data_IF_586947035891
#
_entry.id   IF_586947035891
#
_cell.length_a   1.000
_cell.length_b   1.000
_cell.length_c   1.000
_cell.angle_alpha   90.00
_cell.angle_beta   90.00
_cell.angle_gamma   90.00
#
_symmetry.space_group_name_H-M   'P 1'
#
loop_
_entity.id
_entity.type
_entity.pdbx_description
1 polymer ?
#
# COMPACT_ATOMS: atom_id res chain seq x y z
N UNK A 1 9.01 13.98 19.25
CA UNK A 1 10.63 13.81 18.85
C UNK A 1 10.75 14.47 17.47
N UNK A 2 11.28 15.40 17.29
CA UNK A 2 11.27 16.24 15.45
C UNK A 2 11.93 15.53 14.89
N UNK A 3 11.34 14.92 13.47
CA UNK A 3 12.05 13.98 12.55
C UNK A 3 12.74 14.73 11.56
N UNK A 4 13.04 15.58 12.10
CA UNK A 4 14.88 16.55 11.25
C UNK A 4 15.31 15.97 12.76
N UNK A 5 15.77 16.12 13.54
CA UNK A 5 16.51 15.72 14.93
C UNK A 5 16.81 14.48 15.17
N UNK A 6 16.01 13.29 14.42
CA UNK A 6 15.65 11.96 14.18
C UNK A 6 16.52 11.43 13.38
N UNK A 7 16.80 12.24 11.71
CA UNK A 7 17.88 12.15 10.77
C UNK A 7 19.19 12.41 11.16
N UNK A 8 18.76 13.40 12.02
CA UNK A 8 20.42 13.86 12.30
C UNK A 8 21.22 13.00 13.15
N UNK A 9 20.86 12.65 14.12
CA UNK A 9 21.01 11.87 14.67
C UNK A 9 21.83 10.34 14.24
N UNK A 10 20.56 9.93 13.47
CA UNK A 10 21.42 8.91 12.41
C UNK A 10 22.20 8.79 11.85
N UNK A 11 22.46 10.29 10.84
CA UNK A 11 23.40 10.85 9.95
C UNK A 11 24.61 10.96 10.81
N UNK A 12 25.03 10.83 12.00
CA UNK A 12 26.05 10.95 13.20
C UNK A 12 26.19 9.94 13.10
N UNK A 13 25.58 9.12 13.54
CA UNK A 13 25.64 7.58 13.93
C UNK A 13 26.57 7.08 12.86
N UNK A 14 25.47 6.89 11.86
CA UNK A 14 26.32 6.20 10.52
C UNK A 14 27.51 6.52 10.20
N UNK A 15 27.86 7.91 10.16
CA UNK A 15 29.39 8.74 10.05
C UNK A 15 30.28 7.93 11.07
N UNK A 16 30.21 8.05 12.31
CA UNK A 16 30.60 7.41 13.54
C UNK A 16 31.21 5.87 12.96
N UNK A 17 30.13 4.84 12.45
CA UNK A 17 30.33 3.98 12.00
C UNK A 17 31.09 3.59 10.58
N UNK A 18 30.89 4.38 9.75
CA UNK A 18 31.71 4.49 8.63
C UNK A 18 33.33 4.99 9.44
N UNK A 19 33.51 5.34 10.08
CA UNK A 19 34.99 6.37 10.68
C UNK A 19 35.46 5.05 11.58
N UNK A 20 34.43 4.16 11.82
CA UNK A 20 35.10 2.76 12.85
C UNK A 20 35.12 1.67 12.26
N UNK A 21 34.56 1.44 10.99
CA UNK A 21 34.73 -0.03 10.39
C UNK A 21 34.57 0.92 8.53
N UNK A 22 35.74 1.79 7.92
CA UNK A 22 35.52 2.05 6.43
C UNK A 22 35.50 1.03 5.81
N UNK A 23 35.69 -0.19 5.60
CA UNK A 23 35.50 -1.56 4.95
C UNK A 23 34.32 -2.04 4.89
N UNK A 24 33.46 -1.69 5.72
CA UNK A 24 31.91 -2.41 6.21
C UNK A 24 30.85 -1.62 4.62
N UNK A 25 30.40 -1.97 3.75
CA UNK A 25 29.29 -1.44 3.37
C UNK A 25 28.26 -1.00 3.67
N UNK A 26 27.98 -1.03 4.31
CA UNK A 26 26.70 -1.01 5.72
C UNK A 26 26.42 0.21 6.12
N UNK A 27 27.94 0.91 6.47
CA UNK A 27 27.96 2.50 7.14
C UNK A 27 27.30 3.17 6.11
N UNK A 28 27.74 2.84 4.75
CA UNK A 28 27.69 3.91 4.10
C UNK A 28 26.21 4.02 3.38
N UNK A 29 26.16 2.59 2.83
CA UNK A 29 24.39 2.50 2.63
C UNK A 29 22.92 2.96 3.63
N UNK A 30 23.86 2.74 5.02
CA UNK A 30 22.83 3.45 6.21
C UNK A 30 22.50 5.00 5.99
N UNK A 31 24.43 5.54 5.68
CA UNK A 31 23.86 6.80 5.23
C UNK A 31 23.81 7.17 3.92
N UNK A 32 23.75 6.26 3.10
CA UNK A 32 22.57 6.62 1.75
C UNK A 32 21.62 6.68 1.67
N UNK A 33 21.12 5.47 2.55
CA UNK A 33 19.61 6.08 3.00
C UNK A 33 19.13 6.98 4.21
N UNK A 34 19.74 7.78 4.87
CA UNK A 34 19.18 9.14 5.33
C UNK A 34 19.64 10.28 4.65
N UNK A 35 20.50 10.44 3.52
CA UNK A 35 20.79 10.95 2.14
C UNK A 35 19.40 11.22 1.62
N UNK A 36 18.94 10.12 0.92
CA UNK A 36 17.39 10.17 0.80
C UNK A 36 16.47 10.16 1.60
N UNK A 37 16.25 10.09 2.26
CA UNK A 37 15.06 10.90 3.43
C UNK A 37 14.97 11.91 3.68
N UNK A 38 16.65 12.81 3.58
CA UNK A 38 16.58 14.00 3.88
C UNK A 38 16.61 15.02 2.99
N UNK A 39 16.08 14.22 1.57
CA UNK A 39 15.83 15.13 -0.10
C UNK A 39 17.37 15.19 -0.51
N UNK A 40 18.12 14.60 -0.59
CA UNK A 40 19.70 14.69 -0.97
C UNK A 40 19.93 13.75 -2.15
N UNK A 41 19.13 13.38 -3.15
CA UNK A 41 19.14 12.02 -3.36
C UNK A 41 21.23 12.40 -4.25
N UNK A 42 21.45 13.22 -4.35
CA UNK A 42 22.80 13.22 -5.22
C UNK A 42 23.92 12.60 -4.01
N UNK A 43 23.91 13.22 -2.23
CA UNK A 43 24.39 12.57 -1.74
C UNK A 43 24.15 11.36 -1.35
N UNK A 44 23.04 10.66 -1.55
CA UNK A 44 23.01 9.25 -1.45
C UNK A 44 23.28 8.60 -2.46
N UNK A 45 23.06 8.25 -3.62
CA UNK A 45 24.05 8.31 -4.51
C UNK A 45 25.87 7.82 -4.23
N UNK A 46 26.47 8.93 -4.34
CA UNK A 46 27.85 8.84 -3.53
C UNK A 46 28.20 7.81 -2.43
N UNK A 47 27.02 7.92 -1.40
CA UNK A 47 27.05 6.91 -0.86
C UNK A 47 26.96 5.49 -1.03
N UNK A 48 25.70 5.51 -1.87
CA UNK A 48 25.47 4.03 -2.77
C UNK A 48 26.76 3.29 -3.05
N UNK A 49 27.28 4.13 -4.27
CA UNK A 49 28.33 4.23 -5.07
C UNK A 49 29.79 4.07 -3.90
N UNK A 50 29.91 4.07 -3.01
CA UNK A 50 30.89 3.68 -1.37
C UNK A 50 31.05 2.89 -1.21
N UNK A 51 29.61 2.19 -0.98
CA UNK A 51 29.12 0.86 -0.47
C UNK A 51 29.16 -0.10 -1.71
N UNK A 52 29.23 0.54 -2.88
CA UNK A 52 29.50 -0.58 -4.43
C UNK A 52 30.69 -1.02 -4.14
N UNK A 53 31.78 -0.10 -4.05
CA UNK A 53 33.19 0.24 -4.06
C UNK A 53 33.56 -1.13 -2.99
N UNK A 54 33.26 -1.41 -1.91
CA UNK A 54 33.63 -1.89 -0.78
C UNK A 54 33.17 -3.29 -0.94
N UNK A 55 31.82 -3.57 -1.95
CA UNK A 55 31.24 -4.58 -2.10
C UNK A 55 30.26 -4.31 -3.64
N UNK A 56 30.71 -4.69 -4.66
CA UNK A 56 30.10 -5.25 -5.77
C UNK A 56 28.31 -5.80 -6.04
N UNK A 57 28.62 -6.89 -5.23
CA UNK A 57 27.61 -7.70 -5.06
C UNK A 57 26.74 -7.36 -4.01
N UNK A 58 26.72 -5.97 -3.31
CA UNK A 58 25.75 -5.53 -2.16
C UNK A 58 24.14 -5.05 -2.60
N UNK A 59 23.71 -6.14 -2.32
CA UNK A 59 22.17 -6.07 -2.75
C UNK A 59 21.52 -4.52 -2.04
N UNK A 60 21.75 -4.10 -0.99
CA UNK A 60 20.71 -3.03 -0.50
C UNK A 60 21.14 -1.96 -1.17
N UNK A 61 22.96 -1.72 -1.27
CA UNK A 61 22.81 -0.57 -2.48
C UNK A 61 22.62 -0.09 -3.41
N UNK A 62 22.76 -1.45 -4.52
CA UNK A 62 22.52 -1.42 -5.50
C UNK A 62 20.71 -1.55 -5.74
N UNK A 63 20.02 -1.35 -4.87
CA UNK A 63 18.38 -0.79 -4.36
C UNK A 63 18.47 0.97 -4.07
N UNK A 64 19.46 1.02 -3.56
CA UNK A 64 19.63 2.56 -3.03
C UNK A 64 20.09 3.30 -3.97
N UNK A 65 20.65 2.82 -5.64
CA UNK A 65 20.98 3.50 -6.60
C UNK A 65 19.82 3.42 -7.03
N UNK A 66 19.22 2.61 -7.43
CA UNK A 66 17.79 2.41 -8.22
C UNK A 66 17.04 3.21 -7.74
N UNK A 67 16.50 3.12 -6.53
CA UNK A 67 15.93 4.23 -5.55
C UNK A 67 16.11 5.72 -6.20
N UNK A 68 17.43 5.91 -6.14
CA UNK A 68 18.08 7.31 -6.41
C UNK A 68 17.77 7.64 -8.10
N UNK A 69 17.45 6.86 -8.66
CA UNK A 69 17.38 7.33 -10.05
C UNK A 69 16.08 7.03 -10.19
N UNK A 70 14.81 6.81 -9.68
CA UNK A 70 13.81 6.56 -9.56
C UNK A 70 13.70 8.58 -9.36
N UNK A 71 14.07 9.14 -7.74
CA UNK A 71 13.97 9.96 -7.27
C UNK A 71 14.24 11.34 -8.00
N UNK A 72 15.38 10.85 -8.64
CA UNK A 72 15.65 12.00 -10.05
C UNK A 72 14.79 12.27 -10.99
N UNK A 73 13.47 11.44 -11.41
CA UNK A 73 13.39 10.88 -12.52
C UNK A 73 13.68 10.69 -13.89
N UNK A 74 15.10 9.82 -13.52
CA UNK A 74 15.67 8.97 -14.13
C UNK A 74 15.34 7.98 -15.19
N UNK A 75 13.96 7.76 -15.51
CA UNK A 75 13.32 6.61 -15.34
C UNK A 75 13.79 5.51 -16.66
N UNK A 76 14.43 5.93 -17.69
CA UNK A 76 15.16 5.10 -18.66
C UNK A 76 16.26 4.23 -17.81
N UNK A 77 16.97 4.74 -17.49
CA UNK A 77 18.28 4.34 -16.57
C UNK A 77 17.73 3.40 -15.38
N UNK A 78 16.34 3.94 -14.44
CA UNK A 78 16.00 3.04 -13.63
C UNK A 78 15.54 2.17 -14.05
N UNK A 79 15.43 1.88 -15.48
CA UNK A 79 14.80 0.52 -15.94
C UNK A 79 15.26 -0.48 -16.40
N UNK A 80 16.51 0.24 -17.22
CA UNK A 80 18.14 -0.03 -17.83
C UNK A 80 18.96 -0.64 -16.63
N UNK A 81 19.26 0.04 -15.63
CA UNK A 81 19.56 -0.20 -14.33
C UNK A 81 19.00 -1.53 -13.44
N UNK A 82 17.98 -1.69 -13.49
CA UNK A 82 17.00 -3.15 -13.37
C UNK A 82 16.97 -4.21 -13.95
N UNK A 83 17.18 -3.99 -15.39
CA UNK A 83 17.78 -4.89 -16.21
C UNK A 83 18.94 -5.49 -16.18
N UNK A 84 20.10 -4.84 -15.94
CA UNK A 84 21.41 -4.95 -15.37
C UNK A 84 21.66 -5.85 -14.19
N UNK A 85 20.57 -5.61 -13.25
CA UNK A 85 20.77 -6.24 -12.38
C UNK A 85 19.54 -7.29 -11.43
N UNK A 86 18.87 -7.50 -12.73
CA UNK A 86 17.64 -8.37 -12.57
C UNK A 86 17.64 -9.42 -11.79
N UNK A 87 19.13 -10.36 -11.61
CA UNK A 87 18.94 -11.84 -11.13
C UNK A 87 19.05 -11.65 -9.66
N UNK A 88 19.86 -10.55 -9.16
CA UNK A 88 19.88 -9.83 -7.67
C UNK A 88 18.58 -9.77 -7.23
N UNK A 89 17.62 -8.68 -8.22
CA UNK A 89 16.66 -8.36 -7.95
C UNK A 89 15.40 -9.19 -7.27
N UNK A 90 15.15 -10.73 -8.35
CA UNK A 90 14.67 -11.49 -8.20
C UNK A 90 14.76 -12.69 -7.22
N UNK A 91 16.22 -12.42 -7.07
CA UNK A 91 16.41 -13.17 -5.74
C UNK A 91 15.89 -13.76 -4.51
N UNK A 92 15.50 -12.60 -4.17
CA UNK A 92 14.10 -12.50 -2.60
C UNK A 92 13.50 -11.48 -2.71
N UNK A 93 12.12 -12.31 -2.81
CA UNK A 93 10.66 -11.77 -2.77
C UNK A 93 10.71 -10.11 -1.81
N UNK A 94 11.37 -9.65 -0.63
CA UNK A 94 11.42 -8.35 -0.32
C UNK A 94 12.26 -7.35 -1.50
N UNK A 95 12.86 -7.89 -1.81
CA UNK A 95 13.68 -6.69 -2.92
C UNK A 95 12.54 -6.77 -3.94
N UNK A 96 11.84 -7.14 -4.85
CA UNK A 96 10.98 -7.13 -5.79
C UNK A 96 9.83 -6.92 -5.31
N UNK A 97 9.35 -6.70 -4.09
CA UNK A 97 8.34 -5.85 -3.53
C UNK A 97 8.72 -4.79 -3.24
N UNK A 98 10.25 -4.23 -2.61
CA UNK A 98 10.16 -3.29 -2.30
C UNK A 98 10.87 -2.29 -3.83
N UNK A 99 11.20 -2.83 -4.86
CA UNK A 99 11.64 -2.26 -5.80
C UNK A 99 9.71 -1.67 -6.54
N UNK A 100 9.18 -2.90 -6.32
CA UNK A 100 7.50 -2.45 -6.82
C UNK A 100 7.04 -1.29 -5.57
N UNK A 101 7.25 -0.94 -5.02
CA UNK A 101 7.05 -0.44 -3.90
C UNK A 101 7.28 1.16 -3.94
N UNK A 102 8.40 0.82 -4.38
CA UNK A 102 9.23 2.52 -4.98
C UNK A 102 8.83 3.00 -6.31
N UNK A 103 8.58 2.24 -6.89
CA UNK A 103 8.16 2.92 -8.34
C UNK A 103 6.93 3.30 -7.98
N UNK A 104 6.16 2.28 -7.77
CA UNK A 104 4.62 2.61 -7.74
C UNK A 104 4.04 3.68 -6.62
N UNK A 105 4.95 4.00 -5.45
CA UNK A 105 4.99 4.78 -4.52
C UNK A 105 4.88 6.50 -5.45
N UNK A 106 5.87 6.55 -6.44
CA UNK A 106 5.82 8.06 -7.22
C UNK A 106 4.54 8.15 -7.64
N UNK A 107 3.73 7.35 -7.94
CA UNK A 107 2.15 7.66 -8.98
C UNK A 107 1.39 8.78 -7.79
N UNK A 108 2.35 8.61 -6.40
CA UNK A 108 1.48 9.20 -5.62
C UNK A 108 2.40 10.42 -4.95
N UNK A 109 3.27 11.19 -5.46
CA UNK A 109 3.68 12.77 -5.88
C UNK A 109 3.44 13.67 -6.10
N UNK A 110 3.13 14.72 -5.91
CA UNK A 110 2.83 15.72 -6.21
C UNK A 110 3.32 16.33 -8.05
N UNK A 111 4.87 15.86 -7.57
CA UNK A 111 5.93 16.13 -8.57
C UNK A 111 5.55 15.27 -9.87
N UNK A 112 5.26 14.13 -9.55
CA UNK A 112 4.62 12.86 -10.98
C UNK A 112 3.34 13.32 -11.33
N UNK A 113 2.13 14.28 -10.43
CA UNK A 113 0.94 14.56 -11.05
C UNK A 113 1.37 15.82 -12.00
N UNK A 114 2.12 16.65 -11.23
CA UNK A 114 2.82 17.96 -11.85
C UNK A 114 3.56 17.90 -13.18
N UNK A 115 4.14 16.48 -13.01
CA UNK A 115 4.94 16.58 -14.47
C UNK A 115 4.19 15.68 -15.72
N UNK A 116 3.29 14.86 -15.04
CA UNK A 116 1.90 14.52 -16.41
C UNK A 116 1.47 15.73 -16.55
N UNK A 117 1.11 16.84 -15.99
CA UNK A 117 0.14 17.65 -16.67
C UNK A 117 0.83 18.70 -17.02
N UNK A 118 2.08 18.99 -17.21
CA UNK A 118 3.29 19.73 -17.75
C UNK A 118 2.97 19.33 -19.23
N UNK A 119 2.71 19.94 -20.32
CA UNK A 119 2.72 19.90 -21.30
C UNK A 119 4.05 19.40 -22.31
N UNK A 120 5.14 20.19 -21.70
CA UNK A 120 6.39 19.81 -22.29
C UNK A 120 7.01 18.94 -21.53
N UNK A 121 6.81 18.47 -20.29
CA UNK A 121 7.37 17.19 -19.43
C UNK A 121 6.43 15.85 -20.30
N UNK A 122 5.53 16.10 -20.49
CA UNK A 122 4.77 15.26 -20.97
C UNK A 122 4.98 14.59 -22.52
N UNK A 123 5.43 16.05 -22.98
CA UNK A 123 6.04 15.56 -24.73
C UNK A 123 7.58 14.78 -24.35
N UNK A 124 8.31 15.29 -22.98
CA UNK A 124 9.60 14.46 -23.05
C UNK A 124 9.36 13.31 -22.38
N UNK A 125 7.97 12.97 -22.22
CA UNK A 125 7.90 11.31 -21.59
C UNK A 125 7.21 10.59 -22.91
N UNK A 126 6.66 11.13 -23.92
CA UNK A 126 5.93 10.21 -24.75
C UNK A 126 7.35 10.39 -25.90
N UNK A 127 8.57 10.96 -25.53
CA UNK A 127 9.84 10.28 -26.48
C UNK A 127 10.33 9.05 -25.21
N UNK A 128 10.80 9.74 -24.27
CA UNK A 128 11.02 7.91 -23.09
C UNK A 128 10.26 7.20 -23.08
N UNK A 129 8.73 6.95 -23.64
CA UNK A 129 7.83 5.86 -23.86
C UNK A 129 8.20 4.52 -24.40
N UNK A 130 8.70 5.09 -25.93
CA UNK A 130 9.39 4.27 -26.85
C UNK A 130 10.45 3.59 -26.26
N UNK A 131 11.13 3.99 -25.49
CA UNK A 131 12.32 3.04 -24.83
C UNK A 131 12.00 2.60 -23.93
N UNK A 132 10.70 3.18 -22.78
CA UNK A 132 10.51 1.88 -21.88
C UNK A 132 9.40 1.13 -22.22
N UNK A 133 9.01 0.90 -23.64
CA UNK A 133 8.19 -0.12 -24.14
C UNK A 133 9.26 -1.12 -24.70
N UNK A 134 10.12 -0.32 -25.43
CA UNK A 134 11.37 -1.99 -25.92
C UNK A 134 11.96 -2.29 -24.53
N UNK A 135 11.93 -1.85 -23.77
CA UNK A 135 12.51 -2.39 -22.31
C UNK A 135 11.28 -3.34 -21.56
N UNK A 136 10.39 -3.09 -21.69
CA UNK A 136 9.06 -3.91 -21.16
C UNK A 136 8.86 -5.24 -21.88
N UNK A 137 9.05 -5.02 -23.58
CA UNK A 137 9.03 -6.04 -24.45
C UNK A 137 9.73 -7.42 -25.20
N UNK A 138 11.08 -6.90 -23.88
CA UNK A 138 12.54 -7.63 -24.09
C UNK A 138 12.20 -8.81 -23.16
N UNK A 139 12.92 -10.23 -23.39
CA UNK A 139 12.95 -11.54 -22.89
C UNK A 139 12.30 -11.45 -21.08
N UNK A 140 12.94 -10.17 -20.73
CA UNK A 140 12.98 -10.44 -19.05
C UNK A 140 11.59 -9.49 -18.44
N UNK A 141 10.78 -9.67 -18.29
CA UNK A 141 9.20 -8.95 -17.39
C UNK A 141 10.64 -7.87 -16.61
N UNK A 142 9.88 -6.79 -17.00
CA UNK A 142 10.81 -5.39 -16.06
C UNK A 142 9.69 -4.53 -15.43
N UNK A 143 9.59 -5.35 -14.30
CA UNK A 143 8.40 -4.50 -13.42
C UNK A 143 8.65 -2.99 -12.93
N UNK A 144 9.80 -2.48 -13.28
CA UNK A 144 10.58 -1.02 -13.40
C UNK A 144 9.44 -0.50 -14.17
N UNK A 145 9.78 -0.87 -15.64
CA UNK A 145 9.19 -0.05 -16.91
C UNK A 145 7.78 -0.52 -17.50
N UNK A 146 7.40 -1.65 -16.79
CA UNK A 146 5.79 -2.32 -16.60
C UNK A 146 4.97 -1.24 -15.42
N UNK A 147 5.10 -0.76 -14.27
CA UNK A 147 4.86 0.03 -13.47
C UNK A 147 5.00 1.18 -14.19
N UNK A 148 5.92 1.92 -14.52
CA UNK A 148 5.90 3.41 -15.33
C UNK A 148 4.92 3.73 -16.26
N UNK A 149 4.87 2.39 -17.17
CA UNK A 149 4.24 2.67 -18.78
C UNK A 149 2.98 2.49 -18.28
N UNK A 150 2.62 2.01 -17.24
CA UNK A 150 1.00 1.53 -16.54
C UNK A 150 0.55 2.95 -15.56
N UNK A 151 1.09 3.44 -14.72
CA UNK A 151 1.14 4.90 -14.43
C UNK A 151 1.19 5.74 -15.64
N UNK A 152 1.64 6.24 -16.76
CA UNK A 152 1.58 6.76 -17.53
C UNK A 152 0.18 6.73 -18.67
N UNK A 153 -0.23 5.45 -18.92
CA UNK A 153 -1.28 5.24 -19.34
C UNK A 153 -2.50 5.50 -18.93
N UNK A 154 -2.23 4.89 -17.33
CA UNK A 154 -3.42 5.96 -16.41
C UNK A 154 -4.30 7.56 -16.53
N UNK A 155 -2.62 8.19 -16.37
CA UNK A 155 -2.71 9.48 -16.52
C UNK A 155 -3.64 10.16 -18.24
N UNK A 156 -3.25 9.64 -18.69
CA UNK A 156 -3.11 9.44 -20.64
C UNK A 156 -5.02 9.24 -20.51
N UNK A 157 -5.40 8.40 -19.93
CA UNK A 157 -6.74 7.69 -19.52
C UNK A 157 -6.61 6.67 -20.90
N UNK A 158 -5.55 6.34 -21.21
CA UNK A 158 -5.32 4.96 -22.23
C UNK A 158 -6.04 3.58 -21.70
N UNK A 159 -7.03 3.23 -23.00
CA UNK A 159 -7.49 1.78 -22.60
C UNK A 159 -7.47 1.15 -23.60
N UNK A 160 -6.57 0.92 -24.70
CA UNK A 160 -6.38 0.16 -25.61
C UNK A 160 -5.81 -0.88 -24.70
N UNK A 161 -5.82 -2.43 -25.69
CA UNK A 161 -5.60 -3.58 -25.11
C UNK A 161 -3.96 -3.26 -24.77
N UNK A 162 -3.06 -3.11 -25.32
CA UNK A 162 -1.58 -2.61 -24.49
C UNK A 162 -1.65 -2.31 -23.08
N UNK A 163 -2.46 -1.43 -22.72
CA UNK A 163 -2.66 -0.85 -21.90
C UNK A 163 -3.24 -1.49 -20.49
N UNK A 164 -3.86 -2.30 -20.87
CA UNK A 164 -4.56 -2.69 -20.04
C UNK A 164 -4.14 -4.37 -20.20
N UNK A 165 -3.21 -5.00 -21.06
CA UNK A 165 -2.66 -5.74 -20.56
C UNK A 165 -1.07 -5.83 -19.40
N UNK A 166 -0.78 -4.57 -19.37
CA UNK A 166 0.05 -3.78 -18.29
C UNK A 166 -0.65 -3.48 -17.33
N UNK A 167 -1.98 -3.22 -16.89
CA UNK A 167 -2.67 -3.23 -16.20
C UNK A 167 -2.72 -4.49 -15.34
N UNK A 168 -3.19 -5.42 -15.97
CA UNK A 168 -3.19 -6.57 -14.93
C UNK A 168 -2.28 -6.96 -15.00
N UNK A 169 -0.95 -7.15 -15.65
CA UNK A 169 0.02 -7.25 -14.97
C UNK A 169 0.87 -6.56 -13.58
N UNK A 170 0.46 -5.50 -13.75
CA UNK A 170 0.67 -4.82 -12.73
C UNK A 170 -0.10 -4.81 -11.19
N UNK A 171 -0.82 -4.82 -11.52
CA UNK A 171 -2.32 -5.35 -10.60
C UNK A 171 -2.17 -6.63 -9.19
N UNK A 172 -1.48 -7.16 -10.33
CA UNK A 172 -1.30 -8.22 -9.04
C UNK A 172 0.08 -8.76 -8.91
N UNK A 173 1.31 -7.40 -8.96
CA UNK A 173 2.11 -7.32 -8.02
C UNK A 173 1.50 -6.95 -6.44
N UNK A 174 2.78 -7.92 -5.71
CA UNK A 174 2.32 -7.58 -4.37
C UNK A 174 3.00 -6.44 -3.87
N UNK A 175 3.80 -5.69 -4.31
CA UNK A 175 4.71 -4.73 -4.34
C UNK A 175 3.81 -3.15 -4.42
N UNK A 176 2.78 -3.34 -5.18
CA UNK A 176 2.38 -1.84 -5.52
C UNK A 176 1.29 -1.05 -5.00
N UNK A 177 1.94 -0.10 -4.55
CA UNK A 177 1.19 0.85 -3.44
C UNK A 177 -0.38 1.14 -3.77
N UNK A 178 -1.49 0.96 -2.57
CA UNK A 178 -2.43 0.65 -2.24
C UNK A 178 -3.08 1.80 -3.54
N UNK A 179 -2.66 3.38 -3.38
CA UNK A 179 -3.28 4.39 -4.61
C UNK A 179 -3.31 3.96 -6.04
N UNK A 180 -2.48 3.18 -6.59
CA UNK A 180 -1.81 2.97 -8.02
C UNK A 180 -2.88 1.86 -8.25
N UNK A 181 -2.72 0.97 -7.18
CA UNK A 181 -3.63 -0.58 -7.50
C UNK A 181 -4.87 -0.02 -7.68
N UNK A 182 -5.48 0.87 -6.84
CA UNK A 182 -7.20 1.32 -6.99
C UNK A 182 -7.37 1.84 -8.42
N UNK A 183 -6.39 2.59 -8.72
CA UNK A 183 -6.82 3.30 -10.21
C UNK A 183 -6.93 2.06 -11.00
N UNK A 184 -5.47 1.35 -11.26
CA UNK A 184 -5.64 0.36 -12.16
C UNK A 184 -6.93 -1.16 -11.89
N UNK A 185 -7.09 -1.08 -10.68
CA UNK A 185 -8.60 -2.04 -10.72
C UNK A 185 -9.74 -1.33 -11.55
N UNK A 186 -9.77 0.25 -11.18
CA UNK A 186 -10.91 1.09 -11.20
C UNK A 186 -10.65 1.07 -12.97
N UNK A 187 -9.46 1.42 -14.31
CA UNK A 187 -9.37 1.27 -15.00
C UNK A 187 -9.53 0.09 -15.78
N UNK A 188 -9.44 -1.16 -14.99
CA UNK A 188 -9.31 -1.99 -15.55
C UNK A 188 -11.36 -3.02 -15.67
N UNK A 189 -11.55 -2.26 -14.38
CA UNK A 189 -13.31 -2.97 -14.16
C UNK A 189 -13.97 -2.54 -14.93
N UNK A 190 -13.94 -1.14 -15.75
CA UNK A 190 -14.33 -0.87 -17.15
C UNK A 190 -15.13 -2.06 -18.10
N UNK A 191 -13.86 -2.58 -18.20
CA UNK A 191 -14.00 -3.59 -19.44
C UNK A 191 -14.52 -5.47 -18.49
N UNK A 192 -14.15 -5.73 -17.73
CA UNK A 192 -13.97 -6.42 -16.88
C UNK A 192 -14.34 -6.23 -15.90
N UNK A 193 -15.80 -6.18 -15.03
CA UNK A 193 -16.30 -6.06 -13.76
C UNK A 193 -16.09 -6.86 -12.90
N UNK A 194 -15.78 -8.17 -12.69
CA UNK A 194 -15.08 -9.14 -12.47
C UNK A 194 -14.08 -8.57 -10.87
N UNK A 195 -13.01 -7.98 -11.94
CA UNK A 195 -11.91 -7.00 -11.28
C UNK A 195 -12.16 -6.53 -9.89
N UNK A 196 -13.41 -6.13 -10.33
CA UNK A 196 -13.02 -4.83 -8.76
C UNK A 196 -14.49 -5.73 -8.08
N UNK A 197 -14.26 -7.47 -8.14
CA UNK A 197 -14.70 -8.27 -7.28
C UNK A 197 -13.88 -9.15 -6.76
N UNK A 198 -12.65 -9.50 -6.98
CA UNK A 198 -11.39 -10.49 -6.54
C UNK A 198 -10.70 -10.22 -5.51
N UNK A 199 -11.23 -10.80 -4.67
CA UNK A 199 -10.41 -11.32 -3.12
C UNK A 199 -9.39 -11.47 -3.33
N UNK A 200 -8.11 -11.98 -4.43
CA UNK A 200 -6.96 -12.11 -4.07
C UNK A 200 -6.13 -10.62 -4.47
N UNK A 201 -6.78 -9.82 -4.97
CA UNK A 201 -6.30 -8.89 -5.48
C UNK A 201 -6.79 -7.68 -4.51
N UNK A 202 -7.68 -7.60 -3.57
CA UNK A 202 -8.34 -7.28 -2.64
C UNK A 202 -7.35 -7.59 -1.42
N UNK A 203 -6.85 -8.38 -1.55
CA UNK A 203 -6.05 -9.22 -0.38
C UNK A 203 -4.40 -9.07 -0.34
N UNK A 204 -4.60 -7.75 -1.57
CA UNK A 204 -2.77 -7.32 -1.74
C UNK A 204 -2.90 -6.08 -0.84
N UNK A 205 -4.20 -5.23 -0.86
CA UNK A 205 -3.92 -3.81 -0.10
C UNK A 205 -3.53 -3.96 1.19
N UNK A 206 -2.58 -2.70 1.57
CA UNK A 206 -2.42 -2.47 3.14
C UNK A 206 -3.28 -1.80 3.67
N UNK A 207 -3.81 -1.03 3.63
CA UNK A 207 -5.61 -0.13 3.58
C UNK A 207 -6.00 0.08 2.78
N UNK A 208 -7.27 0.82 3.21
CA UNK A 208 -8.22 1.44 2.19
C UNK A 208 -7.78 2.97 1.37
N UNK A 209 -7.50 2.41 -0.28
CA UNK A 209 -7.17 3.74 -0.51
C UNK A 209 -8.25 5.10 -0.47
N UNK A 210 -7.92 6.46 -0.21
CA UNK A 210 -8.84 7.15 -0.33
C UNK A 210 -9.88 7.57 -1.04
N UNK A 211 -9.74 7.46 -2.10
CA UNK A 211 -10.99 7.45 -3.34
C UNK A 211 -11.56 5.82 -3.26
N UNK A 212 -11.54 5.01 -2.44
CA UNK A 212 -12.33 3.88 -2.66
C UNK A 212 -13.09 3.99 -1.31
N UNK A 213 -13.32 4.68 -0.34
CA UNK A 213 -14.56 5.29 0.46
C UNK A 213 -15.55 5.59 0.08
N UNK A 214 -16.51 4.57 0.25
CA UNK A 214 -17.83 4.75 -0.07
C UNK A 214 -18.72 4.01 -1.10
N UNK A 215 -17.45 2.92 -1.75
CA UNK A 215 -17.54 2.03 -2.63
C UNK A 215 -17.89 0.95 -2.04
N UNK A 216 -18.66 -0.25 -3.03
CA UNK A 216 -18.59 -1.65 -2.19
C UNK A 216 -16.97 -2.18 -2.15
N UNK A 217 -15.95 -1.32 -2.65
CA UNK A 217 -14.69 -2.07 -2.76
C UNK A 217 -14.42 -1.43 -1.70
N UNK A 218 -14.39 -0.79 -0.67
CA UNK A 218 -14.07 -0.32 1.03
C UNK A 218 -14.48 -1.50 1.82
N UNK A 219 -15.58 -1.83 1.22
CA UNK A 219 -16.44 -3.15 1.98
C UNK A 219 -16.28 -4.33 2.02
N UNK A 220 -15.56 -5.19 0.70
CA UNK A 220 -14.71 -5.62 0.42
C UNK A 220 -13.05 -6.10 1.03
N UNK A 221 -12.22 -4.62 1.07
CA UNK A 221 -11.48 -4.59 1.72
C UNK A 221 -10.67 -4.83 3.40
N UNK A 222 -11.96 -4.31 3.92
CA UNK A 222 -12.55 -4.70 5.24
C UNK A 222 -12.90 -6.72 5.38
N UNK A 223 -13.37 -6.86 4.54
CA UNK A 223 -14.05 -8.20 4.88
C UNK A 223 -12.69 -9.26 4.13
N UNK A 224 -12.00 -8.78 3.52
CA UNK A 224 -11.18 -9.17 3.41
C UNK A 224 -9.60 -9.34 4.52
N UNK A 225 -9.34 -7.96 4.72
CA UNK A 225 -8.41 -7.97 5.96
C UNK A 225 -9.09 -8.67 7.56
N UNK A 226 -10.08 -9.14 7.77
CA UNK A 226 -10.76 -10.03 8.73
C UNK A 226 -10.47 -11.38 8.39
N UNK A 227 -10.35 -11.83 7.24
CA UNK A 227 -10.40 -12.85 6.53
C UNK A 227 -8.98 -13.40 7.14
N UNK A 228 -7.95 -12.36 6.70
CA UNK A 228 -6.12 -12.59 6.98
C UNK A 228 -5.99 -12.64 8.53
N UNK A 229 -6.95 -12.53 9.17
CA UNK A 229 -6.77 -12.06 10.53
C UNK A 229 -6.48 -11.12 10.97
N UNK A 230 -6.11 -10.03 10.46
CA UNK A 230 -4.87 -8.54 10.47
C UNK A 230 -5.87 -8.21 11.14
N UNK A 231 -5.66 -7.82 12.68
CA UNK A 231 -6.26 -6.90 13.78
C UNK A 231 -6.12 -5.91 13.44
N UNK A 232 -4.35 -5.45 13.09
CA UNK A 232 -4.00 -3.84 12.90
C UNK A 232 -4.85 -2.97 11.77
N UNK A 233 -4.54 -3.79 10.72
CA UNK A 233 -5.28 -3.65 9.46
C UNK A 233 -6.97 -3.44 9.39
N UNK A 234 -7.66 -4.32 10.02
CA UNK A 234 -9.03 -3.54 10.66
C UNK A 234 -9.27 -2.58 11.36
N UNK A 235 -8.71 -2.86 12.36
CA UNK A 235 -8.57 -1.55 12.98
C UNK A 235 -8.45 0.12 12.71
N UNK A 236 -7.16 -0.27 11.61
CA UNK A 236 -6.76 1.32 11.31
C UNK A 236 -8.42 1.27 10.00
N UNK A 237 -8.67 0.51 9.10
CA UNK A 237 -9.88 0.39 8.61
C UNK A 237 -10.80 1.21 9.19
N UNK A 238 -11.14 0.75 10.04
CA UNK A 238 -12.68 1.14 10.62
C UNK A 238 -12.32 2.43 11.70
N UNK A 239 -10.86 3.22 12.28
CA UNK A 239 -10.61 4.39 12.53
C UNK A 239 -10.95 5.06 11.64
N UNK A 240 -10.27 4.98 9.97
CA UNK A 240 -10.43 5.42 9.08
C UNK A 240 -11.99 6.08 8.47
N UNK A 241 -13.07 4.49 8.53
CA UNK A 241 -14.47 5.06 8.66
C UNK A 241 -14.98 6.08 9.51
N UNK A 242 -14.47 5.96 10.50
CA UNK A 242 -14.81 6.78 11.77
C UNK A 242 -14.36 8.61 11.73
N UNK A 243 -13.04 8.91 11.04
CA UNK A 243 -12.63 10.03 10.77
C UNK A 243 -13.55 10.66 10.01
N UNK A 244 -14.07 9.45 8.94
CA UNK A 244 -14.96 10.18 7.83
C UNK A 244 -16.45 10.22 8.03
N UNK A 245 -16.84 10.74 9.14
CA UNK A 245 -18.31 10.19 9.39
C UNK A 245 -18.70 9.26 8.46
N UNK A 246 -18.44 7.69 8.39
CA UNK A 246 -18.46 7.15 7.11
C UNK A 246 -18.82 5.60 8.05
N UNK A 247 -19.99 4.69 7.89
CA UNK A 247 -20.41 3.42 7.78
C UNK A 247 -20.20 2.26 7.24
N UNK A 248 -19.59 1.22 7.66
CA UNK A 248 -19.56 0.17 6.85
C UNK A 248 -20.68 -0.45 6.53
N UNK A 249 -20.77 -1.61 5.50
CA UNK A 249 -22.40 -2.04 5.51
C UNK A 249 -22.40 -3.33 6.50
N UNK A 250 -23.76 -2.97 6.47
CA UNK A 250 -24.28 -3.92 7.70
C UNK A 250 -24.27 -5.73 7.51
N UNK A 251 -23.40 -5.84 5.93
CA UNK A 251 -22.51 -7.48 6.13
C UNK A 251 -21.58 -7.44 6.85
N UNK A 252 -20.51 -6.05 6.61
CA UNK A 252 -19.06 -6.07 7.50
C UNK A 252 -19.25 -5.84 8.75
N UNK A 253 -20.42 -4.50 9.60
CA UNK A 253 -20.93 -5.00 10.54
C UNK A 253 -20.95 -6.62 11.23
N UNK A 254 -21.78 -7.00 10.76
CA UNK A 254 -22.04 -8.63 11.08
C UNK A 254 -20.96 -9.24 10.99
N UNK A 255 -20.08 -9.42 9.86
CA UNK A 255 -18.49 -9.99 9.70
C UNK A 255 -17.71 -9.61 10.88
N UNK A 256 -17.89 -8.55 11.16
CA UNK A 256 -16.63 -7.94 12.36
C UNK A 256 -16.87 -8.31 14.02
N UNK A 257 -18.58 -8.24 14.40
CA UNK A 257 -19.11 -9.18 15.11
C UNK A 257 -18.22 -10.79 15.39
N UNK A 258 -18.45 -11.33 14.18
CA UNK A 258 -17.54 -12.68 14.56
C UNK A 258 -16.60 -12.42 14.43
N UNK A 259 -15.83 -11.49 13.79
CA UNK A 259 -13.92 -11.62 13.97
C UNK A 259 -13.84 -11.42 15.48
N UNK A 260 -14.70 -10.46 15.76
CA UNK A 260 -14.34 -9.60 17.33
C UNK A 260 -14.99 -11.62 18.48
N UNK A 261 -15.87 -11.51 17.99
CA UNK A 261 -16.04 -12.70 19.19
C UNK A 261 -15.15 -13.98 18.94
N UNK A 262 -14.16 -14.40 17.52
CA UNK A 262 -13.80 -15.50 17.47
C UNK A 262 -11.99 -14.78 17.96
N UNK A 263 -11.60 -13.50 18.10
CA UNK A 263 -10.39 -12.91 18.92
C UNK A 263 -10.40 -12.35 19.94
N UNK A 264 -11.54 -12.55 20.48
CA UNK A 264 -11.83 -12.47 22.34
C UNK A 264 -11.50 -10.33 22.24
N UNK A 265 -12.42 -9.72 21.24
CA UNK A 265 -11.97 -8.47 20.73
C UNK A 265 -13.25 -7.56 21.16
N UNK A 266 -13.16 -7.00 22.47
CA UNK A 266 -14.13 -6.28 23.03
C UNK A 266 -14.33 -4.80 23.22
N UNK A 267 -14.53 -4.26 22.60
CA UNK A 267 -14.60 -2.27 22.36
C UNK A 267 -15.94 -2.05 22.11
N UNK A 268 -15.31 -0.82 21.80
CA UNK A 268 -16.80 0.56 21.88
C UNK A 268 -17.21 0.36 20.13
N UNK A 269 -16.29 -0.03 19.15
CA UNK A 269 -16.59 -0.16 17.72
C UNK A 269 -17.79 -1.30 17.69
N UNK A 270 -17.46 -2.81 18.59
CA UNK A 270 -18.13 -3.86 18.68
C UNK A 270 -19.60 -3.36 18.69
N UNK A 271 -19.42 -2.81 20.07
CA UNK A 271 -20.70 -2.39 20.51
C UNK A 271 -21.52 -1.21 19.78
N UNK A 272 -20.97 -0.37 19.48
CA UNK A 272 -21.80 0.39 18.14
C UNK A 272 -22.21 -0.29 17.45
N UNK A 273 -21.70 -1.43 16.41
CA UNK A 273 -22.23 -2.43 15.68
C UNK A 273 -22.91 -3.12 15.51
N UNK A 274 -23.09 -3.69 17.17
CA UNK A 274 -24.38 -4.50 17.87
C UNK A 274 -25.62 -3.89 17.64
N UNK A 275 -25.35 -2.91 18.33
CA UNK A 275 -26.29 -2.00 18.74
C UNK A 275 -26.71 -1.64 17.42
N UNK A 276 -26.05 -1.12 16.52
CA UNK A 276 -26.91 -0.82 14.60
C UNK A 276 -27.41 -1.83 14.40
N UNK A 277 -26.94 -3.23 14.43
CA UNK A 277 -27.43 -3.99 13.67
C UNK A 277 -28.91 -4.50 14.00
N UNK A 278 -28.94 -4.33 15.74
CA UNK A 278 -30.45 -5.12 16.63
C UNK A 278 -31.07 -3.77 16.43
N UNK A 279 -30.88 -2.54 16.25
CA UNK A 279 -32.01 -1.45 15.36
C UNK A 279 -32.37 -1.33 14.41
N UNK A 280 -31.46 -1.80 13.53
CA UNK A 280 -32.18 -2.17 12.09
C UNK A 280 -32.15 -3.61 12.00
N UNK A 281 -32.68 -4.41 12.50
CA UNK A 281 -34.04 -5.71 12.96
C UNK A 281 -33.20 -6.55 12.32
N UNK A 282 -31.74 -6.75 12.70
CA UNK A 282 -30.97 -7.85 12.61
C UNK A 282 -31.14 -8.71 14.08
N UNK A 283 -31.95 -9.43 14.44
CA UNK A 283 -31.62 -10.16 15.64
C UNK A 283 -31.68 -11.85 15.36
N UNK A 284 -30.36 -12.17 15.88
CA UNK A 284 -30.24 -13.09 16.05
C UNK A 284 -29.18 -13.91 17.63
N UNK A 285 -29.06 -15.07 17.89
CA UNK A 285 -28.27 -15.52 19.01
C UNK A 285 -26.85 -15.42 19.35
N UNK A 286 -26.46 -14.84 17.91
CA UNK A 286 -24.98 -14.10 18.30
C UNK A 286 -24.94 -12.58 18.62
N UNK A 287 -25.81 -11.92 18.32
CA UNK A 287 -26.27 -10.78 18.54
C UNK A 287 -26.46 -10.52 19.93
N UNK A 288 -27.39 -11.31 20.27
CA UNK A 288 -27.90 -11.85 21.65
C UNK A 288 -26.94 -11.78 22.80
N UNK A 289 -26.04 -12.85 22.35
CA UNK A 289 -24.67 -13.37 23.16
C UNK A 289 -23.47 -12.26 23.29
N UNK A 290 -23.67 -11.49 22.09
CA UNK A 290 -22.19 -10.44 22.04
C UNK A 290 -22.95 -9.08 22.98
N UNK A 291 -24.36 -8.83 22.57
CA UNK A 291 -24.81 -7.91 23.53
C UNK A 291 -24.97 -7.96 25.24
N UNK A 292 -24.71 -9.63 25.58
CA UNK A 292 -25.34 -9.38 26.76
C UNK A 292 -23.60 -9.54 27.58
N UNK A 293 -22.60 -10.26 26.80
CA UNK A 293 -21.15 -9.90 26.79
C UNK A 293 -20.98 -8.79 27.17
N UNK A 294 -21.02 -7.52 25.93
CA UNK A 294 -20.67 -6.28 26.27
C UNK A 294 -21.38 -5.81 27.67
N UNK A 295 -22.69 -6.02 27.87
CA UNK A 295 -23.16 -5.50 28.94
C UNK A 295 -22.80 -5.83 30.22
N UNK A 296 -21.99 -7.24 30.39
CA UNK A 296 -21.23 -8.02 31.50
C UNK A 296 -19.78 -7.15 31.65
N UNK A 297 -19.71 -6.78 30.22
CA UNK A 297 -18.13 -6.17 30.79
C UNK A 297 -18.02 -4.33 31.08
N UNK A 298 -19.42 -3.98 31.06
CA UNK A 298 -19.43 -2.79 31.32
C UNK A 298 -19.07 -1.85 30.22
N UNK A 299 -18.96 -2.30 28.65
CA UNK A 299 -19.04 -1.88 27.86
C UNK A 299 -20.73 -1.00 27.05
N UNK A 300 -21.67 -1.28 27.26
CA UNK A 300 -23.08 -0.86 27.04
C UNK A 300 -23.51 -1.03 28.78
N UNK A 301 -24.59 0.30 28.79
CA UNK A 301 -25.18 0.30 29.62
C UNK A 301 -26.61 -0.60 29.50
N UNK A 302 -27.12 -0.84 30.73
CA UNK A 302 -27.76 -1.91 30.94
C UNK A 302 -29.38 -1.93 30.08
N UNK A 303 -29.42 -0.03 30.13
CA UNK A 303 -30.91 0.50 29.89
C UNK A 303 -31.07 0.44 28.77
N UNK A 304 -29.72 0.51 27.56
CA UNK A 304 -29.93 0.89 26.12
C UNK A 304 -30.72 -0.15 25.47
N UNK A 305 -31.58 0.54 24.87
CA UNK A 305 -32.48 0.61 24.17
C UNK A 305 -32.95 -1.20 22.92
N UNK A 306 -31.26 -1.64 23.26
CA UNK A 306 -30.82 -2.78 22.31
C UNK A 306 -31.68 -3.81 22.78
N UNK A 307 -31.58 -4.03 24.43
CA UNK A 307 -32.25 -4.79 25.37
C UNK A 307 -33.55 -5.07 25.29
N UNK A 308 -33.93 -3.79 24.91
CA UNK A 308 -35.42 -4.00 25.08
C UNK A 308 -35.90 -4.71 23.97
N UNK A 309 -35.42 -4.31 22.32
CA UNK A 309 -35.85 -5.04 21.01
C UNK A 309 -35.58 -6.37 21.39
N UNK A 310 -34.26 -6.87 21.79
CA UNK A 310 -33.94 -8.19 22.29
C UNK A 310 -34.90 -9.23 23.04
N UNK A 311 -35.23 -8.10 23.93
CA UNK A 311 -36.47 -9.32 25.06
C UNK A 311 -37.70 -10.03 24.06
N UNK A 312 -38.35 -8.72 22.96
CA UNK A 312 -39.40 -8.79 22.22
C UNK A 312 -38.64 -9.88 21.86
N UNK A 313 -37.86 -10.42 21.11
CA UNK A 313 -37.32 -11.90 20.23
C UNK A 313 -37.22 -12.68 21.14
N UNK A 314 -37.13 -12.71 22.68
CA UNK A 314 -37.28 -13.93 23.37
C UNK A 314 -35.63 -13.97 23.87
N UNK A 315 -34.73 -13.05 23.98
CA UNK A 315 -33.49 -12.88 24.68
C UNK A 315 -33.47 -12.14 25.31
N UNK A 316 -33.23 -12.91 26.68
CA UNK A 316 -33.39 -11.84 28.07
C UNK A 316 -31.82 -12.04 28.32
#
# INVERSE_FOLDING_TARGET
MDQKLLLDIRILKFQDYIRRKPERPFGYYGLGVQYLLSGTPRLADKMFMQALKKNPSYAPAKLGKLEVLLAENKFIAAAQYYRKNSDLFMRKKIYAKRIQKTVSGIYSLQSFSAYCRNFRSLFVFDEKIGALQKISGADKQNPVADILLSMYFLKKGRNDEKALTLFNICVGLAGINDRLRWDLIQALSKKEPSVARDIRLAGLFTAIPENAFGTDYANLLISCFMAQKDIDKVNHALSEFAKRNMTPSKKVMWEYINFCNSNNLWNSTLASFCKYLIESGWINGLLARTAIQLKSKGIIDEKDRMFKILSLYGYT
#
